data_IF_357689778999
#
_entry.id   IF_357689778999
#
_cell.length_a   1.000
_cell.length_b   1.000
_cell.length_c   1.000
_cell.angle_alpha   90.00
_cell.angle_beta   90.00
_cell.angle_gamma   90.00
#
_symmetry.space_group_name_H-M   'P 1'
#
loop_
_entity.id
_entity.type
_entity.pdbx_description
1 polymer ?
#
# COMPACT_ATOMS: atom_id res chain seq x y z
N UNK A 1 -0.34 22.00 -12.53
CA UNK A 1 1.61 21.28 -13.19
C UNK A 1 1.09 20.51 -14.65
N UNK A 2 1.55 21.34 -15.70
CA UNK A 2 1.05 20.65 -16.96
C UNK A 2 2.06 19.51 -17.18
N UNK A 3 2.28 18.52 -17.95
CA UNK A 3 3.53 17.19 -18.13
C UNK A 3 2.75 16.75 -19.35
N UNK A 4 3.66 17.51 -20.26
CA UNK A 4 3.50 16.70 -21.91
C UNK A 4 3.20 15.48 -22.10
N UNK A 5 3.16 14.75 -21.44
CA UNK A 5 2.66 13.48 -22.18
C UNK A 5 1.82 12.72 -20.63
N UNK A 6 1.32 13.13 -19.81
CA UNK A 6 0.76 12.42 -18.64
C UNK A 6 -0.61 13.28 -18.51
N UNK A 7 -1.72 12.38 -19.08
CA UNK A 7 -2.69 13.24 -18.50
C UNK A 7 -3.06 13.00 -16.71
N UNK A 8 -3.60 13.62 -16.09
CA UNK A 8 -4.75 13.93 -14.86
C UNK A 8 -5.90 13.96 -14.69
N UNK A 9 -6.54 12.49 -14.44
CA UNK A 9 -7.65 13.00 -14.13
C UNK A 9 -8.68 12.59 -12.59
N UNK A 10 -9.09 13.65 -12.09
CA UNK A 10 -9.75 13.82 -10.78
C UNK A 10 -11.00 13.01 -10.87
N UNK A 11 -11.38 12.06 -10.66
CA UNK A 11 -12.75 10.97 -10.51
C UNK A 11 -13.07 10.40 -9.41
N UNK A 12 -14.27 9.95 -9.27
CA UNK A 12 -14.64 8.74 -8.43
C UNK A 12 -15.22 7.77 -8.72
N UNK A 13 -14.46 6.62 -8.10
CA UNK A 13 -14.57 5.30 -8.41
C UNK A 13 -15.35 4.53 -7.33
N UNK A 14 -16.76 3.84 -7.32
CA UNK A 14 -17.09 3.44 -5.80
C UNK A 14 -17.70 3.99 -4.96
N UNK A 15 -18.02 6.17 -5.18
CA UNK A 15 -17.41 6.68 -4.03
C UNK A 15 -16.39 7.20 -3.63
N UNK A 16 -14.95 6.42 -4.14
CA UNK A 16 -13.94 6.74 -3.35
C UNK A 16 -13.44 7.99 -4.28
N UNK A 17 -13.05 9.24 -4.26
CA UNK A 17 -12.05 10.15 -4.65
C UNK A 17 -10.96 10.02 -4.73
N UNK A 18 -10.32 9.52 -6.31
CA UNK A 18 -9.48 9.25 -7.02
C UNK A 18 -8.09 10.32 -7.81
N UNK A 19 -7.11 9.75 -7.77
CA UNK A 19 -6.19 10.99 -8.58
C UNK A 19 -5.98 9.46 -9.82
N UNK A 20 -5.85 9.50 -10.91
CA UNK A 20 -5.50 8.35 -12.26
C UNK A 20 -4.67 9.30 -12.83
N UNK A 21 -3.59 8.98 -13.11
CA UNK A 21 -2.38 9.42 -13.98
C UNK A 21 -1.93 8.32 -14.82
N UNK A 22 -1.82 8.49 -16.45
CA UNK A 22 -1.55 7.68 -16.92
C UNK A 22 -0.91 8.45 -18.55
N UNK A 23 -0.15 8.25 -19.46
CA UNK A 23 0.44 8.43 -20.86
C UNK A 23 -0.83 8.79 -21.49
N UNK A 24 -0.78 10.29 -21.77
CA UNK A 24 -1.68 10.39 -22.78
C UNK A 24 -2.11 9.88 -24.01
N UNK A 25 -1.42 9.14 -24.74
CA UNK A 25 -1.55 8.17 -25.60
C UNK A 25 -2.35 7.08 -25.33
N UNK A 26 -3.64 6.58 -25.98
CA UNK A 26 -4.32 5.85 -26.08
C UNK A 26 -4.17 4.84 -25.99
N UNK A 27 -4.18 3.78 -24.99
CA UNK A 27 -3.56 2.02 -25.07
C UNK A 27 -5.47 1.43 -24.91
N UNK A 28 -4.72 0.21 -25.68
CA UNK A 28 -6.46 -0.59 -25.55
C UNK A 28 -6.40 -1.29 -23.70
N UNK A 29 -5.32 -1.15 -23.28
CA UNK A 29 -4.88 -1.90 -21.60
C UNK A 29 -3.79 -1.11 -21.13
N UNK A 30 -4.07 -0.87 -20.02
CA UNK A 30 -2.93 -0.32 -18.85
C UNK A 30 -2.15 -0.94 -18.09
N UNK A 31 -1.02 -1.29 -18.00
CA UNK A 31 -1.01 -1.87 -16.54
C UNK A 31 -0.84 -0.86 -15.72
N UNK A 32 -1.61 -1.52 -14.61
CA UNK A 32 -1.96 -0.63 -13.56
C UNK A 32 -1.32 -0.71 -12.18
N UNK A 33 -0.79 0.27 -11.69
CA UNK A 33 -1.03 0.63 -10.18
C UNK A 33 -1.71 0.97 -8.88
N UNK A 34 -2.32 0.76 -8.20
CA UNK A 34 -3.09 1.43 -7.43
C UNK A 34 -1.91 1.87 -6.38
N UNK A 35 -1.79 3.15 -5.88
CA UNK A 35 -1.10 3.88 -4.90
C UNK A 35 -1.86 4.25 -3.47
N UNK A 36 -1.90 3.67 -2.21
CA UNK A 36 -2.10 4.32 -1.08
C UNK A 36 -1.36 5.00 -0.35
N UNK A 37 -1.49 6.21 0.23
CA UNK A 37 -1.26 7.12 0.56
C UNK A 37 -1.15 6.48 2.35
N UNK A 38 0.20 7.22 2.88
CA UNK A 38 -0.07 7.55 4.18
C UNK A 38 -0.90 7.81 5.46
N UNK A 39 -0.95 7.74 6.94
CA UNK A 39 -1.63 8.49 7.43
C UNK A 39 -1.17 9.63 7.64
N UNK A 40 -2.01 10.48 8.03
CA UNK A 40 -2.18 12.43 7.62
C UNK A 40 -1.33 12.82 6.68
N UNK A 41 -1.43 11.93 4.97
CA UNK A 41 -1.26 12.35 3.95
C UNK A 41 -3.02 12.41 3.23
N UNK A 42 -2.44 12.54 1.92
CA UNK A 42 -3.93 12.74 0.88
C UNK A 42 -3.18 12.54 -0.66
N UNK A 43 -4.50 11.96 -1.03
CA UNK A 43 -3.63 11.55 -2.98
C UNK A 43 -2.76 12.41 -3.43
N UNK A 44 -3.08 14.07 -3.50
CA UNK A 44 -2.32 14.86 -3.71
C UNK A 44 -1.01 14.88 -3.50
N UNK A 45 -0.77 14.87 -2.34
CA UNK A 45 0.71 14.60 -1.82
C UNK A 45 1.46 12.88 -2.51
N UNK A 46 0.66 12.28 -3.04
CA UNK A 46 1.17 11.18 -4.00
C UNK A 46 1.56 11.50 -5.03
N UNK A 47 1.26 12.57 -5.96
CA UNK A 47 1.35 12.99 -7.18
C UNK A 47 2.61 12.98 -7.89
N UNK A 48 3.37 13.27 -7.42
CA UNK A 48 4.81 13.53 -7.42
C UNK A 48 5.40 12.28 -8.51
N UNK A 49 5.27 11.16 -7.10
CA UNK A 49 5.61 9.37 -7.43
C UNK A 49 4.51 8.81 -8.56
N UNK A 50 3.10 9.25 -8.57
CA UNK A 50 2.52 8.70 -9.42
C UNK A 50 2.93 9.62 -10.61
N UNK A 51 3.25 10.56 -10.82
CA UNK A 51 3.93 11.03 -11.77
C UNK A 51 4.72 10.24 -12.54
N UNK A 52 6.20 9.55 -11.58
CA UNK A 52 6.56 9.34 -12.60
C UNK A 52 6.74 7.75 -12.34
N UNK A 53 5.93 6.96 -11.82
CA UNK A 53 5.03 6.02 -12.60
C UNK A 53 3.90 5.91 -13.35
N UNK A 54 3.92 6.84 -14.19
CA UNK A 54 3.01 6.88 -15.49
C UNK A 54 3.93 7.25 -16.19
N UNK A 55 5.12 8.23 -15.82
CA UNK A 55 5.87 8.40 -17.30
C UNK A 55 6.72 7.19 -17.79
N UNK A 56 6.83 6.02 -16.67
CA UNK A 56 7.37 4.71 -17.45
C UNK A 56 5.85 4.08 -17.79
N UNK A 57 4.85 4.56 -18.41
CA UNK A 57 3.93 3.86 -18.97
C UNK A 57 2.62 3.09 -18.06
N UNK A 58 2.99 3.31 -17.10
CA UNK A 58 1.42 2.52 -16.33
C UNK A 58 0.63 3.79 -16.09
N UNK A 59 -0.94 3.02 -15.62
CA UNK A 59 -1.58 3.52 -15.20
C UNK A 59 -1.47 3.73 -13.86
N UNK A 60 -1.75 5.17 -13.18
CA UNK A 60 -1.48 5.16 -11.87
C UNK A 60 -2.63 5.43 -10.62
N UNK A 61 -3.36 5.14 -10.29
CA UNK A 61 -4.80 5.13 -9.26
C UNK A 61 -4.21 4.93 -8.02
N UNK A 62 -4.48 6.66 -7.48
CA UNK A 62 -4.08 7.37 -5.78
C UNK A 62 -5.58 7.52 -5.43
N UNK A 63 -6.26 6.72 -4.23
CA UNK A 63 -7.70 6.84 -3.82
C UNK A 63 -6.81 7.77 -2.56
N UNK A 64 -7.97 8.67 -2.20
CA UNK A 64 -8.36 9.35 -0.74
C UNK A 64 -8.67 7.69 0.05
N UNK A 65 -8.08 7.36 1.49
CA UNK A 65 -8.61 6.64 2.13
C UNK A 65 -9.49 7.21 3.29
N UNK A 66 -10.41 6.51 3.59
CA UNK A 66 -11.45 7.06 4.97
C UNK A 66 -10.82 7.75 5.63
N UNK A 67 -11.24 8.94 6.28
CA UNK A 67 -10.94 10.12 6.96
C UNK A 67 -9.99 10.53 6.45
N UNK A 68 -9.34 10.81 5.14
CA UNK A 68 -8.37 11.49 4.69
C UNK A 68 -9.11 12.47 3.22
N UNK A 69 -8.33 13.18 3.19
CA UNK A 69 -8.56 14.38 1.83
C UNK A 69 -10.06 14.46 1.67
N UNK A 70 -10.67 13.87 0.52
CA UNK A 70 -12.09 14.59 0.24
C UNK A 70 -13.10 13.53 0.93
N UNK A 71 -12.35 12.53 1.72
CA UNK A 71 -13.36 11.76 2.76
C UNK A 71 -13.39 12.31 3.76
N UNK A 72 -13.07 13.23 4.26
CA UNK A 72 -13.06 14.27 5.50
C UNK A 72 -11.82 13.73 6.32
N UNK A 73 -11.21 14.70 7.11
CA UNK A 73 -10.50 14.81 8.02
C UNK A 73 -10.71 14.97 9.02
N UNK A 74 -9.58 14.05 10.43
CA UNK A 74 -10.19 13.94 11.76
C UNK A 74 -9.03 14.32 12.27
N UNK A 75 -8.84 15.13 13.66
CA UNK A 75 -7.29 14.66 14.42
C UNK A 75 -6.56 13.36 14.67
N UNK A 76 -5.38 13.66 13.36
CA UNK A 76 -4.83 12.23 13.59
C UNK A 76 -3.67 11.98 14.39
N UNK A 77 -3.63 13.16 15.43
CA UNK A 77 -2.42 12.79 16.73
C UNK A 77 -3.94 12.32 17.75
N UNK A 78 -5.10 13.37 18.20
CA UNK A 78 -5.63 12.04 19.00
C UNK A 78 -5.55 11.01 19.51
N UNK A 79 -5.59 10.53 20.92
CA UNK A 79 -5.06 9.74 21.09
C UNK A 79 -6.67 8.51 20.86
N UNK A 80 -7.58 9.07 21.17
CA UNK A 80 -8.69 8.28 20.62
C UNK A 80 -9.35 8.44 19.62
N UNK A 81 -8.45 8.81 18.30
CA UNK A 81 -8.33 8.67 16.91
C UNK A 81 -7.28 7.70 16.48
N UNK A 82 -6.37 6.69 17.64
CA UNK A 82 -5.48 6.33 17.14
C UNK A 82 -6.01 4.12 16.74
N UNK A 83 -6.97 3.99 17.09
CA UNK A 83 -7.69 2.91 16.28
C UNK A 83 -8.20 3.11 15.45
N UNK A 84 -8.59 4.54 14.43
CA UNK A 84 -8.98 4.70 13.17
C UNK A 84 -8.22 4.27 12.08
N UNK A 85 -6.86 4.11 12.55
CA UNK A 85 -5.74 3.71 12.03
C UNK A 85 -6.11 2.38 10.98
N UNK A 86 -6.23 1.55 11.64
CA UNK A 86 -7.14 0.15 11.79
C UNK A 86 -8.29 0.01 10.95
N UNK A 87 -8.87 1.17 11.10
CA UNK A 87 -10.06 0.93 10.63
C UNK A 87 -9.90 1.07 8.79
N UNK A 88 -9.18 2.29 8.68
CA UNK A 88 -9.02 2.91 7.70
C UNK A 88 -8.27 2.15 6.57
N UNK A 89 -7.52 1.06 7.03
CA UNK A 89 -6.52 -0.43 6.49
C UNK A 89 -7.29 -1.25 6.50
N UNK A 90 -7.89 -1.73 7.13
CA UNK A 90 -9.14 -2.98 6.80
C UNK A 90 -10.32 -2.20 5.61
N UNK A 91 -10.83 -0.60 5.54
CA UNK A 91 -11.75 -0.24 4.57
C UNK A 91 -10.62 -0.29 3.35
N UNK A 92 -9.70 0.09 3.06
CA UNK A 92 -8.90 -0.02 2.30
C UNK A 92 -9.30 -1.65 1.23
N UNK A 93 -8.86 -2.47 2.13
CA UNK A 93 -9.05 -3.95 2.01
C UNK A 93 -10.39 -4.09 1.40
N UNK A 94 -11.56 -3.51 1.98
CA UNK A 94 -12.51 -4.16 1.69
C UNK A 94 -13.26 -3.37 0.73
N UNK A 95 -12.69 -2.13 0.14
CA UNK A 95 -13.04 -1.34 -1.02
C UNK A 95 -12.04 -1.76 -2.07
N UNK A 96 -11.38 -2.72 -1.76
CA UNK A 96 -10.23 -2.74 -3.24
C UNK A 96 -11.35 -3.66 -4.55
N UNK A 97 -11.90 -4.41 -3.96
CA UNK A 97 -12.27 -5.42 -5.14
C UNK A 97 -13.06 -4.37 -6.22
N UNK A 98 -13.65 -3.29 -5.51
CA UNK A 98 -14.97 -2.70 -6.09
C UNK A 98 -13.97 -1.66 -6.83
N UNK A 99 -12.66 -1.18 -6.11
CA UNK A 99 -12.55 -0.06 -6.84
C UNK A 99 -11.83 -1.07 -8.26
N UNK A 100 -11.20 -2.13 -7.73
CA UNK A 100 -10.42 -2.62 -9.57
C UNK A 100 -11.05 -3.25 -10.50
N UNK A 101 -12.63 -3.64 -10.22
CA UNK A 101 -13.20 -4.24 -10.73
C UNK A 101 -13.73 -2.80 -11.35
N UNK A 102 -14.28 -1.92 -11.18
CA UNK A 102 -14.36 -0.27 -11.99
C UNK A 102 -13.28 -0.10 -13.01
N UNK A 103 -12.14 -0.15 -12.40
CA UNK A 103 -10.66 0.33 -12.95
C UNK A 103 -10.80 -0.83 -14.20
N UNK A 104 -10.92 -2.02 -14.14
CA UNK A 104 -10.98 -3.11 -15.57
C UNK A 104 -12.07 -2.57 -16.47
N UNK A 105 -13.02 -2.17 -15.59
CA UNK A 105 -14.45 -2.36 -16.57
C UNK A 105 -14.67 -0.93 -17.72
N UNK A 106 -14.07 0.51 -16.90
CA UNK A 106 -14.02 1.74 -17.39
C UNK A 106 -13.12 2.21 -17.55
N UNK A 107 -12.14 1.83 -16.85
CA UNK A 107 -10.72 2.77 -17.19
C UNK A 107 -9.51 1.62 -17.96
N UNK A 108 -9.88 0.94 -18.33
CA UNK A 108 -8.95 0.32 -19.47
C UNK A 108 -7.93 -0.49 -18.32
N UNK A 109 -7.80 -0.90 -16.99
CA UNK A 109 -6.73 -1.03 -16.67
C UNK A 109 -6.81 -3.20 -16.78
N UNK A 110 -5.46 -3.74 -17.09
CA UNK A 110 -5.04 -4.57 -17.78
C UNK A 110 -5.17 -5.35 -16.40
N UNK A 111 -6.24 -6.69 -16.18
CA UNK A 111 -6.66 -7.45 -15.20
C UNK A 111 -5.57 -8.61 -14.70
N UNK A 112 -4.78 -8.27 -15.78
CA UNK A 112 -3.42 -9.86 -15.54
C UNK A 112 -2.55 -8.73 -15.37
N UNK A 113 -2.58 -7.13 -15.09
CA UNK A 113 -1.39 -6.06 -14.98
C UNK A 113 -1.78 -5.41 -13.90
N UNK A 114 -2.30 -5.75 -12.83
CA UNK A 114 -2.29 -4.91 -11.47
C UNK A 114 -1.37 -4.96 -10.80
N UNK A 115 -0.63 -4.34 -10.22
CA UNK A 115 -0.21 -4.10 -8.87
C UNK A 115 -0.67 -3.26 -7.98
N UNK A 116 0.02 -3.53 -6.57
CA UNK A 116 -0.53 -2.48 -5.43
C UNK A 116 1.03 -1.69 -4.99
N UNK A 117 0.80 -0.79 -4.71
CA UNK A 117 1.62 -0.28 -3.48
C UNK A 117 1.56 1.06 -2.55
N UNK A 118 2.38 0.96 -1.23
CA UNK A 118 2.13 1.86 -0.60
C UNK A 118 3.15 2.30 0.30
N UNK A 119 2.56 3.31 1.03
CA UNK A 119 3.55 4.03 1.81
C UNK A 119 3.21 4.17 3.52
N UNK A 120 3.93 3.27 4.40
CA UNK A 120 3.59 3.36 5.61
C UNK A 120 1.91 3.02 6.01
N UNK A 121 0.97 3.74 6.42
CA UNK A 121 -0.37 3.18 6.54
C UNK A 121 -0.32 2.79 4.92
N UNK A 122 -0.69 2.89 4.12
CA UNK A 122 -0.13 2.59 2.50
C UNK A 122 0.20 1.35 2.65
N UNK A 123 1.41 1.06 3.03
CA UNK A 123 2.04 0.16 2.91
C UNK A 123 1.19 -1.24 3.82
N UNK A 124 0.76 -1.18 4.64
CA UNK A 124 0.07 -1.64 5.71
C UNK A 124 -1.43 -2.19 4.60
N UNK A 125 -1.94 -1.27 4.44
CA UNK A 125 -3.09 -1.91 3.87
C UNK A 125 -2.20 -2.56 2.06
N UNK A 126 -1.44 -1.94 1.10
CA UNK A 126 -0.95 -3.02 -0.07
C UNK A 126 -0.75 -4.48 1.01
N UNK A 127 -0.25 -4.73 1.71
CA UNK A 127 0.29 -6.01 1.91
C UNK A 127 -0.74 -6.95 2.49
N UNK A 128 -1.82 -6.30 3.28
CA UNK A 128 -3.28 -6.75 3.36
C UNK A 128 -4.21 -7.15 1.84
N UNK A 129 -4.43 -5.83 1.05
CA UNK A 129 -4.53 -6.10 -0.16
C UNK A 129 -4.23 -7.27 -1.10
N UNK A 130 -2.67 -7.04 -1.28
CA UNK A 130 -2.06 -8.36 -1.71
C UNK A 130 -1.92 -9.74 -0.77
N UNK A 131 -2.40 -10.02 0.20
CA UNK A 131 -3.03 -11.34 0.21
C UNK A 131 -3.76 -11.58 0.05
N UNK A 132 -5.22 -10.91 0.25
CA UNK A 132 -6.19 -11.51 0.10
C UNK A 132 -7.02 -11.30 -1.15
N UNK A 133 -6.07 -10.91 -2.34
CA UNK A 133 -6.49 -10.45 -3.83
C UNK A 133 -5.31 -11.70 -4.93
N UNK A 134 -5.71 -12.91 -4.64
CA UNK A 134 -4.76 -13.35 -5.57
C UNK A 134 -4.19 -13.32 -7.42
N UNK A 135 -5.52 -12.37 -7.86
CA UNK A 135 -5.30 -11.74 -9.10
C UNK A 135 -4.25 -10.52 -8.78
N UNK A 136 -4.07 -9.94 -7.72
CA UNK A 136 -3.14 -9.04 -7.96
C UNK A 136 -1.60 -9.66 -8.07
N UNK A 137 -0.95 -8.94 -9.58
CA UNK A 137 0.58 -9.95 -10.47
C UNK A 137 1.53 -9.58 -9.46
N UNK A 138 1.71 -8.17 -8.81
CA UNK A 138 2.65 -8.09 -7.93
C UNK A 138 2.75 -7.03 -6.60
N UNK A 139 3.15 -6.48 -5.53
CA UNK A 139 3.02 -5.69 -4.87
C UNK A 139 4.96 -4.85 -4.31
N UNK A 140 4.61 -3.30 -4.08
CA UNK A 140 5.64 -3.18 -3.45
C UNK A 140 4.73 -2.37 -2.14
N UNK A 141 5.55 -3.23 -0.88
CA UNK A 141 5.39 -2.32 0.47
C UNK A 141 6.26 -1.35 1.34
N UNK A 142 5.91 0.03 1.21
CA UNK A 142 6.96 1.03 1.53
C UNK A 142 6.99 1.28 3.12
N UNK A 143 7.42 0.81 4.00
CA UNK A 143 7.78 1.26 5.58
C UNK A 143 6.50 0.68 5.66
N UNK A 144 5.98 -0.37 6.06
CA UNK A 144 4.41 -1.16 5.97
C UNK A 144 5.14 -2.55 6.88
N UNK A 145 3.84 -2.73 7.40
CA UNK A 145 4.29 -4.45 7.78
C UNK A 145 3.08 -6.20 7.08
N UNK A 146 3.84 -6.69 7.54
CA UNK A 146 2.86 -8.36 6.90
C UNK A 146 2.41 -8.48 8.42
N UNK A 147 2.79 -8.46 9.12
CA UNK A 147 3.00 -8.98 10.56
C UNK A 147 1.83 -7.55 11.59
N UNK A 148 0.65 -7.37 11.53
CA UNK A 148 -0.03 -6.19 11.90
C UNK A 148 -0.35 -6.68 12.84
N UNK A 149 -0.28 -7.93 13.69
CA UNK A 149 -0.67 -8.00 15.03
C UNK A 149 0.94 -7.53 15.99
N UNK A 150 2.04 -7.85 15.60
CA UNK A 150 3.25 -7.42 15.96
C UNK A 150 3.70 -6.26 16.21
N UNK A 151 2.96 -5.26 14.69
CA UNK A 151 2.88 -4.14 14.75
C UNK A 151 2.05 -3.06 15.32
N UNK A 152 1.18 -3.92 15.77
CA UNK A 152 -0.32 -3.33 16.70
C UNK A 152 0.37 -3.42 18.52
N UNK A 153 0.65 -4.44 18.70
CA UNK A 153 1.17 -3.97 20.04
C UNK A 153 2.46 -3.22 19.72
N UNK A 154 2.92 -3.17 19.21
CA UNK A 154 4.48 -1.79 19.10
C UNK A 154 3.45 -0.64 19.35
N UNK A 155 2.89 -0.43 18.57
CA UNK A 155 2.04 1.07 18.42
C UNK A 155 1.13 1.21 19.74
N UNK A 156 0.66 0.19 20.16
CA UNK A 156 -0.40 0.23 21.63
C UNK A 156 0.63 1.01 22.64
N UNK A 157 1.84 -0.32 22.38
CA UNK A 157 3.21 0.40 23.65
C UNK A 157 3.51 2.07 23.66
N UNK A 158 3.70 2.28 22.35
CA UNK A 158 4.51 3.44 22.14
C UNK A 158 2.93 4.56 21.93
N UNK A 159 1.89 4.40 21.63
CA UNK A 159 1.05 5.67 21.85
C UNK A 159 0.38 5.44 22.98
N UNK A 160 0.51 4.63 24.51
CA UNK A 160 0.56 4.69 25.77
C UNK A 160 -2.00 4.39 25.53
N UNK A 161 -1.75 3.49 24.55
CA UNK A 161 -3.77 3.13 24.38
C UNK A 161 -3.53 1.53 24.23
N UNK A 162 -4.15 0.94 26.03
CA UNK A 162 -4.24 -0.21 25.96
C UNK A 162 -5.43 -0.28 27.00
N UNK A 163 -5.96 -1.23 26.20
CA UNK A 163 -7.76 -2.22 26.80
C UNK A 163 -8.53 -1.14 26.54
N UNK A 164 -9.21 -0.08 25.72
CA UNK A 164 -10.21 0.12 25.90
C UNK A 164 -11.41 -1.00 25.09
N UNK A 165 -12.98 -1.51 25.37
CA UNK A 165 -13.50 -2.56 24.53
C UNK A 165 -13.45 -2.12 22.95
N UNK A 166 -13.21 -0.63 22.49
CA UNK A 166 -13.34 -0.90 21.00
C UNK A 166 -12.22 -1.42 20.15
N UNK A 167 -10.98 -1.12 21.03
CA UNK A 167 -9.81 -1.80 20.46
C UNK A 167 -9.94 -3.69 20.95
N UNK A 168 -10.26 -4.46 21.66
CA UNK A 168 -10.59 -5.34 21.73
C UNK A 168 -10.70 -5.67 20.35
N UNK A 169 -12.20 -5.68 20.16
CA UNK A 169 -13.16 -6.03 18.89
C UNK A 169 -12.81 -5.51 17.61
N UNK A 170 -11.91 -4.50 17.54
CA UNK A 170 -10.62 -4.12 16.31
C UNK A 170 -9.58 -5.10 15.84
N UNK A 171 -9.23 -4.94 17.56
CA UNK A 171 -8.11 -6.31 17.41
C UNK A 171 -8.57 -7.57 16.36
N UNK A 172 -9.95 -8.20 16.96
CA UNK A 172 -10.09 -9.25 16.29
C UNK A 172 -9.99 -9.41 15.04
N UNK A 173 -10.60 -7.98 14.24
CA UNK A 173 -10.58 -8.10 12.62
C UNK A 173 -9.17 -7.84 12.56
N UNK A 174 -8.55 -7.06 12.88
CA UNK A 174 -7.33 -7.10 12.40
C UNK A 174 -6.24 -7.82 12.31
N UNK A 175 -6.97 -9.40 13.35
CA UNK A 175 -6.11 -10.61 13.55
C UNK A 175 -6.18 -11.45 12.34
N UNK A 176 -8.12 -11.23 11.92
CA UNK A 176 -8.41 -12.35 11.03
C UNK A 176 -7.73 -11.32 9.42
N UNK A 177 -7.60 -10.63 9.82
CA UNK A 177 -6.93 -10.04 8.49
C UNK A 177 -5.26 -9.76 8.47
N UNK A 178 -4.71 -10.23 9.16
CA UNK A 178 -3.10 -9.88 8.79
C UNK A 178 -2.84 -10.79 7.65
N UNK A 179 -1.65 -10.13 7.29
CA UNK A 179 -1.44 -11.19 6.36
C UNK A 179 -0.34 -11.87 6.31
N UNK A 180 0.44 -11.63 7.93
CA UNK A 180 1.47 -12.81 7.93
C UNK A 180 1.07 -14.21 8.50
N UNK A 181 -0.56 -14.34 8.57
CA UNK A 181 -1.30 -15.82 8.64
C UNK A 181 -1.31 -16.25 7.24
N UNK A 182 -1.57 -15.64 6.27
CA UNK A 182 -1.98 -16.15 5.20
C UNK A 182 -0.30 -16.25 3.97
N UNK A 183 0.67 -16.71 4.62
CA UNK A 183 2.02 -16.96 3.44
C UNK A 183 1.26 -18.07 2.35
N UNK A 184 0.43 -18.96 2.15
CA UNK A 184 0.63 -19.57 1.20
C UNK A 184 0.09 -18.42 -0.05
N UNK A 185 -1.09 -17.22 0.31
CA UNK A 185 -1.46 -16.32 -0.31
C UNK A 185 -0.49 -15.81 -1.10
N UNK A 186 0.87 -15.66 -0.77
CA UNK A 186 2.06 -14.86 -0.90
C UNK A 186 2.94 -15.23 -1.89
N UNK A 187 2.81 -16.75 -1.27
CA UNK A 187 3.63 -17.35 -2.74
C UNK A 187 3.98 -17.44 -3.90
N UNK A 188 4.48 -17.33 -4.63
CA UNK A 188 5.15 -17.96 -6.22
C UNK A 188 4.56 -16.19 -7.10
N UNK A 189 4.39 -15.37 -6.24
CA UNK A 189 3.99 -13.45 -6.81
C UNK A 189 4.68 -12.45 -6.50
N UNK A 190 5.22 -11.77 -6.95
CA UNK A 190 6.66 -10.90 -7.18
C UNK A 190 6.22 -10.18 -5.97
N UNK A 191 7.23 -9.99 -5.03
CA UNK A 191 7.22 -8.96 -3.78
C UNK A 191 8.38 -8.49 -3.43
N UNK A 192 8.26 -6.75 -3.23
CA UNK A 192 8.91 -5.96 -3.30
C UNK A 192 8.82 -5.34 -2.03
N UNK A 193 9.84 -5.34 -0.35
CA UNK A 193 9.45 -4.83 0.59
C UNK A 193 10.93 -3.61 0.64
N UNK A 194 10.50 -2.75 0.72
CA UNK A 194 11.50 -1.49 1.50
C UNK A 194 11.36 -0.74 2.57
N UNK A 195 12.32 -0.64 3.35
CA UNK A 195 12.00 -0.11 4.92
C UNK A 195 13.29 0.72 5.03
N UNK A 196 13.35 1.85 6.19
CA UNK A 196 13.90 2.58 6.67
C UNK A 196 14.63 1.83 8.03
N UNK A 197 15.81 1.59 7.82
CA UNK A 197 16.36 0.74 8.77
C UNK A 197 16.24 1.93 10.28
N UNK A 198 15.80 3.04 10.32
CA UNK A 198 16.06 3.72 11.49
C UNK A 198 14.89 4.41 11.54
N UNK A 199 14.05 3.78 10.97
CA UNK A 199 12.35 4.24 11.45
C UNK A 199 11.76 4.14 12.60
N UNK A 200 11.04 4.92 13.02
CA UNK A 200 11.01 4.72 14.87
C UNK A 200 9.38 5.31 14.58
N UNK A 201 8.71 5.32 13.56
CA UNK A 201 7.42 5.52 13.32
C UNK A 201 6.62 4.11 13.59
N UNK A 202 7.31 3.23 12.29
CA UNK A 202 7.17 1.53 11.88
C UNK A 202 8.47 1.23 12.06
N UNK A 203 8.25 0.23 13.38
CA UNK A 203 9.23 -0.80 13.52
C UNK A 203 9.43 -1.48 12.53
N UNK A 204 11.07 -1.80 12.13
CA UNK A 204 11.26 -2.35 10.88
C UNK A 204 11.42 -4.08 11.65
N UNK A 205 11.12 -4.46 13.04
CA UNK A 205 11.01 -5.84 13.33
C UNK A 205 10.61 -6.93 12.76
N UNK A 206 8.98 -6.20 13.08
CA UNK A 206 8.12 -7.02 12.64
C UNK A 206 8.20 -7.74 10.81
N UNK A 207 8.53 -6.67 10.19
CA UNK A 207 8.87 -6.57 8.75
C UNK A 207 9.85 -7.89 8.62
N UNK A 208 11.09 -7.73 9.12
CA UNK A 208 11.90 -8.32 9.08
C UNK A 208 12.19 -9.76 9.14
N UNK A 209 11.37 -10.06 10.44
CA UNK A 209 10.81 -11.44 10.85
C UNK A 209 10.05 -12.06 9.96
N UNK A 210 9.30 -11.54 9.71
CA UNK A 210 7.77 -11.77 8.50
C UNK A 210 8.65 -11.93 7.35
N UNK A 211 9.78 -11.23 6.72
CA UNK A 211 10.23 -11.69 5.70
C UNK A 211 11.45 -12.66 5.67
N UNK A 212 12.03 -13.18 6.85
CA UNK A 212 12.78 -13.99 6.86
C UNK A 212 11.95 -15.77 7.02
N UNK A 213 10.99 -15.50 7.45
CA UNK A 213 9.56 -16.81 7.80
C UNK A 213 9.45 -16.90 6.47
N UNK A 214 9.04 -16.04 5.26
CA UNK A 214 8.34 -16.08 3.69
C UNK A 214 9.53 -16.74 3.04
N UNK A 215 10.75 -16.11 3.13
CA UNK A 215 11.87 -16.21 2.44
C UNK A 215 12.21 -18.21 2.19
N UNK A 216 11.75 -18.72 3.38
CA UNK A 216 12.05 -20.03 3.51
C UNK A 216 11.11 -20.84 2.96
N UNK A 217 10.26 -20.30 2.62
CA UNK A 217 8.63 -21.16 1.81
C UNK A 217 8.97 -20.60 -0.39
N UNK A 218 9.76 -19.58 -0.70
CA UNK A 218 9.94 -19.17 -1.71
C UNK A 218 10.49 -20.22 -2.26
N UNK A 219 10.27 -20.61 -3.57
CA UNK A 219 10.87 -20.99 -4.31
C UNK A 219 11.79 -20.89 -5.15
N UNK A 220 12.03 -19.63 -5.54
CA UNK A 220 12.39 -19.03 -6.84
C UNK A 220 12.51 -17.87 -5.91
N UNK A 221 14.03 -17.46 -5.37
CA UNK A 221 14.93 -16.01 -4.87
C UNK A 221 14.56 -14.95 -5.48
N UNK A 222 14.32 -14.70 -6.72
CA UNK A 222 14.36 -13.43 -6.90
C UNK A 222 12.69 -13.11 -7.57
N UNK A 223 11.78 -13.56 -6.92
CA UNK A 223 10.40 -12.98 -6.86
C UNK A 223 10.11 -12.54 -5.27
N UNK A 224 11.44 -12.64 -4.58
CA UNK A 224 11.11 -11.87 -3.22
C UNK A 224 12.22 -11.25 -2.96
N UNK A 225 12.10 -9.87 -2.73
CA UNK A 225 13.12 -8.68 -2.09
C UNK A 225 12.73 -8.10 -1.07
N UNK A 226 13.43 -7.98 0.10
CA UNK A 226 13.77 -6.85 0.97
C UNK A 226 14.72 -6.02 0.54
N UNK A 227 14.86 -4.58 0.87
CA UNK A 227 15.47 -3.70 0.80
C UNK A 227 15.69 -2.87 2.29
N UNK A 228 16.93 -2.96 2.82
CA UNK A 228 16.95 -1.91 4.29
C UNK A 228 17.57 -0.69 4.05
N UNK A 229 17.44 -0.02 4.17
CA UNK A 229 18.00 2.03 4.10
C UNK A 229 18.64 2.07 5.58
N UNK A 230 19.98 1.69 5.95
CA UNK A 230 20.03 1.40 7.22
C UNK A 230 19.63 3.13 8.25
N UNK A 231 20.06 3.65 7.05
CA UNK A 231 19.98 5.41 7.87
C UNK A 231 18.69 6.44 7.84
N UNK A 232 17.92 5.37 7.31
CA UNK A 232 16.82 6.27 6.52
C UNK A 232 15.69 6.21 7.52
N UNK A 233 14.72 7.02 8.28
CA UNK A 233 13.65 7.50 8.69
C UNK A 233 12.80 6.97 8.29
N UNK A 234 11.48 7.31 9.05
CA UNK A 234 10.30 6.88 8.50
C UNK A 234 9.66 7.96 7.14
N UNK A 235 10.16 7.75 6.01
CA UNK A 235 10.35 8.30 4.68
C UNK A 235 10.67 7.44 3.24
N UNK A 236 9.51 8.09 2.60
CA UNK A 236 9.74 7.11 1.34
C UNK A 236 10.73 8.35 0.55
N UNK A 237 11.89 7.32 0.02
CA UNK A 237 13.45 8.12 -0.45
C UNK A 237 13.18 7.52 -1.97
N UNK A 238 13.90 8.63 -3.16
CA UNK A 238 14.05 8.78 -4.16
C UNK A 238 14.23 7.26 -4.53
N UNK A 239 15.42 6.87 -4.37
CA UNK A 239 16.00 5.38 -3.76
C UNK A 239 14.49 4.58 -4.14
N UNK A 240 13.85 4.47 -3.05
CA UNK A 240 12.97 3.92 -2.88
C UNK A 240 12.05 3.60 -4.09
N UNK A 241 11.37 5.01 -4.84
CA UNK A 241 11.09 5.29 -6.16
C UNK A 241 11.80 4.49 -6.62
N UNK A 242 13.09 4.57 -7.00
CA UNK A 242 13.84 4.06 -8.31
C UNK A 242 13.76 2.30 -7.92
N UNK A 243 13.64 1.90 -6.88
CA UNK A 243 13.82 0.60 -6.84
C UNK A 243 12.58 -0.45 -7.12
N UNK A 244 11.33 0.27 -6.85
CA UNK A 244 9.72 0.36 -7.02
C UNK A 244 9.65 0.30 -8.65
N UNK A 245 10.11 1.30 -9.02
CA UNK A 245 10.17 1.31 -11.01
C UNK A 245 10.42 0.54 -11.20
N UNK A 246 12.01 0.15 -11.00
CA UNK A 246 12.59 -1.36 -11.48
C UNK A 246 11.96 -2.65 -11.49
N UNK A 247 11.30 -2.59 -9.80
CA UNK A 247 10.26 -3.75 -9.98
C UNK A 247 9.09 -3.75 -10.70
N UNK A 248 8.68 -2.84 -10.57
CA UNK A 248 7.14 -3.13 -11.93
C UNK A 248 7.86 -3.16 -12.94
N UNK A 249 9.03 -2.82 -13.78
CA UNK A 249 9.20 -3.04 -15.23
C UNK A 249 9.71 -4.55 -15.14
N UNK A 250 10.03 -4.64 -14.16
CA UNK A 250 10.51 -6.51 -14.58
C UNK A 250 9.29 -7.61 -14.30
N UNK A 251 8.32 -7.08 -13.62
CA UNK A 251 7.50 -7.92 -13.08
C UNK A 251 5.91 -7.49 -13.49
N UNK A 252 5.85 -6.41 -14.02
CA UNK A 252 4.29 -5.77 -14.64
C UNK A 252 4.06 -5.36 -16.07
#
# INVERSE_FOLDING_TARGET
>A
MEFNNIIEINEYIGGIPVIIMRPIEKRESYPTVVFYHGWTSKKEYQRFRGYILASLGYQVVIPDALNHGERGEIDYYAKENAGRFWEVVLQNLAEFKDLSTELIQKYNADKDRIAVTGHSMGGFSTAGIFAENKDIKTAVVVNGSFDWMASNEIFKRTLGVNDAPYFKELEKRVKEKTPADKISSLLERPLLILHGGADKVVDITPQKEFYEKLRLDYKENEGLKMVTYSNLGHFMSVNMVEEMSKWFHKYL
#
